data_IF_573376162024
#
_entry.id   IF_573376162024
#
_cell.length_a   1.000
_cell.length_b   1.000
_cell.length_c   1.000
_cell.angle_alpha   90.00
_cell.angle_beta   90.00
_cell.angle_gamma   90.00
#
_symmetry.space_group_name_H-M   'P 1'
#
loop_
_entity.id
_entity.type
_entity.pdbx_description
1 polymer ?
#
# COMPACT_ATOMS: atom_id res chain seq x y z
N UNK A 1 9.15 -3.43 19.35
CA UNK A 1 8.86 -4.01 17.86
C UNK A 1 8.96 -2.89 16.98
N UNK A 2 9.55 -2.92 16.17
CA UNK A 2 10.50 -1.74 14.98
C UNK A 2 9.13 -1.84 14.24
N UNK A 3 8.89 -0.69 13.82
CA UNK A 3 7.45 -0.38 12.93
C UNK A 3 8.37 -0.35 11.41
N UNK A 4 7.86 -2.04 10.89
CA UNK A 4 8.84 -1.97 9.43
C UNK A 4 7.61 -1.27 8.64
N UNK A 5 7.90 0.33 8.31
CA UNK A 5 6.69 1.45 7.64
C UNK A 5 6.63 0.21 5.95
N UNK A 6 7.79 -0.37 5.11
CA UNK A 6 8.09 -0.84 3.89
C UNK A 6 6.64 -2.39 4.01
N UNK A 7 6.80 -3.17 4.87
CA UNK A 7 6.40 -4.16 5.04
C UNK A 7 4.34 -3.84 5.18
N UNK A 8 4.74 -2.61 6.19
CA UNK A 8 3.21 -2.30 6.28
C UNK A 8 2.39 -1.53 5.18
N UNK A 9 3.24 -0.84 4.55
CA UNK A 9 2.51 -0.12 3.42
C UNK A 9 2.35 -1.32 2.27
N UNK A 10 3.41 -2.73 2.13
CA UNK A 10 2.74 -3.71 1.23
C UNK A 10 1.91 -4.40 1.40
N UNK A 11 1.47 -4.91 3.07
CA UNK A 11 0.90 -5.70 3.50
C UNK A 11 -1.00 -4.53 2.84
N UNK A 12 -0.95 -3.42 3.13
CA UNK A 12 -1.79 -2.14 3.31
C UNK A 12 -2.39 -2.35 1.62
N UNK A 13 -1.69 -2.02 0.47
CA UNK A 13 -1.55 -2.20 -0.72
C UNK A 13 -2.35 -3.84 -0.92
N UNK A 14 -1.82 -4.58 -0.83
CA UNK A 14 -2.26 -6.19 -0.83
C UNK A 14 -3.40 -6.08 -0.83
N UNK A 15 -3.95 -5.86 0.79
CA UNK A 15 -5.80 -5.29 1.36
C UNK A 15 -6.54 -4.91 0.29
N UNK A 16 -6.11 -3.67 -0.19
CA UNK A 16 -6.48 -2.81 -1.00
C UNK A 16 -6.82 -3.72 -2.23
N UNK A 17 -5.94 -3.80 -2.78
CA UNK A 17 -6.13 -4.51 -3.94
C UNK A 17 -7.42 -5.67 -4.03
N UNK A 18 -6.80 -6.67 -3.16
CA UNK A 18 -8.02 -7.59 -2.68
C UNK A 18 -9.47 -7.42 -2.21
N UNK A 19 -9.45 -6.58 -2.17
CA UNK A 19 -10.85 -5.81 -1.58
C UNK A 19 -11.50 -5.37 -3.09
N UNK A 20 -10.74 -4.59 -3.87
CA UNK A 20 -11.38 -4.29 -4.88
C UNK A 20 -11.65 -5.40 -6.17
N UNK A 21 -10.70 -6.42 -6.06
CA UNK A 21 -11.06 -7.81 -6.85
C UNK A 21 -12.38 -8.29 -6.25
N UNK A 22 -12.19 -8.63 -5.06
CA UNK A 22 -13.73 -8.95 -4.29
C UNK A 22 -14.93 -8.52 -4.28
N UNK A 23 -15.08 -6.91 -4.80
CA UNK A 23 -16.02 -6.28 -5.02
C UNK A 23 -16.06 -6.21 -6.16
N UNK A 24 -15.45 -6.03 -6.99
CA UNK A 24 -15.90 -6.48 -8.66
C UNK A 24 -16.06 -7.45 -8.96
N UNK A 25 -16.18 -8.39 -8.18
CA UNK A 25 -16.28 -10.40 -8.15
C UNK A 25 -17.89 -10.54 -7.73
N UNK A 26 -17.82 -9.56 -6.64
CA UNK A 26 -18.88 -9.65 -5.98
C UNK A 26 -19.30 -11.27 -5.38
N UNK A 27 -18.05 -11.17 -4.68
CA UNK A 27 -18.11 -12.92 -3.78
C UNK A 27 -17.41 -12.83 -2.54
N UNK A 28 -17.65 -13.70 -1.46
CA UNK A 28 -17.08 -13.88 -0.49
C UNK A 28 -15.23 -14.08 -0.59
N UNK A 29 -14.44 -13.53 0.01
CA UNK A 29 -13.48 -14.09 0.20
C UNK A 29 -12.63 -15.19 0.88
N UNK A 30 -11.80 -15.66 0.03
CA UNK A 30 -11.77 -17.05 0.40
C UNK A 30 -10.53 -17.14 2.13
N UNK A 31 -9.92 -18.22 2.60
CA UNK A 31 -9.29 -17.97 3.65
C UNK A 31 -7.90 -17.21 3.51
N UNK A 32 -7.14 -17.56 2.61
CA UNK A 32 -6.03 -16.45 2.13
C UNK A 32 -6.33 -14.89 1.86
N UNK A 33 -7.22 -14.85 0.92
CA UNK A 33 -8.00 -13.56 1.19
C UNK A 33 -8.29 -12.60 2.44
N UNK A 34 -9.36 -13.39 2.69
CA UNK A 34 -9.32 -12.94 4.38
C UNK A 34 -8.19 -12.36 5.68
N UNK A 35 -7.10 -13.09 5.27
CA UNK A 35 -5.79 -13.25 5.82
C UNK A 35 -4.81 -12.28 5.27
N UNK A 36 -5.15 -11.82 4.09
CA UNK A 36 -4.35 -10.71 3.45
C UNK A 36 -5.57 -8.97 4.37
N UNK A 37 -6.95 -9.16 3.76
CA UNK A 37 -7.62 -8.41 4.04
C UNK A 37 -7.14 -7.40 5.49
N UNK A 38 -6.51 -8.75 6.77
CA UNK A 38 -6.79 -8.87 8.22
C UNK A 38 -5.30 -7.98 8.29
N UNK A 39 -4.38 -8.17 7.71
CA UNK A 39 -3.25 -7.00 7.51
C UNK A 39 -3.40 -6.02 7.35
N UNK A 40 -4.47 -5.11 6.79
CA UNK A 40 -4.50 -3.56 6.36
C UNK A 40 -4.36 -3.44 8.08
N UNK A 41 -3.68 -2.45 8.02
CA UNK A 41 -3.48 -1.76 9.86
C UNK A 41 -3.58 -0.27 9.62
N UNK A 42 -3.69 0.34 8.39
CA UNK A 42 -4.10 1.62 8.34
C UNK A 42 -2.71 2.62 7.73
N UNK A 43 -2.97 3.77 7.79
CA UNK A 43 -1.43 4.62 6.93
C UNK A 43 -1.68 5.73 7.96
N UNK A 44 -1.92 5.57 9.15
CA UNK A 44 -1.11 6.46 10.50
C UNK A 44 0.22 6.51 10.47
N UNK A 45 1.05 5.54 10.58
CA UNK A 45 2.62 5.36 10.47
C UNK A 45 3.59 5.38 9.07
N UNK A 46 2.70 5.93 8.19
CA UNK A 46 2.81 5.88 6.79
C UNK A 46 3.01 6.97 6.28
N UNK A 47 3.13 8.39 6.50
CA UNK A 47 3.26 9.38 6.10
C UNK A 47 4.04 9.89 4.98
N UNK A 48 4.97 8.94 4.15
CA UNK A 48 5.34 9.08 3.03
C UNK A 48 3.71 8.94 1.70
N UNK A 49 2.75 8.41 1.93
CA UNK A 49 2.10 8.29 1.35
C UNK A 49 1.25 9.59 0.79
N UNK A 50 1.89 10.92 1.45
CA UNK A 50 1.11 12.22 1.12
C UNK A 50 2.17 12.78 0.24
N UNK A 51 3.41 12.07 -0.14
CA UNK A 51 4.51 12.57 -1.14
C UNK A 51 3.75 12.59 -2.33
N UNK A 52 4.11 13.29 -3.26
CA UNK A 52 4.02 12.63 -4.93
C UNK A 52 4.37 11.53 -5.51
N UNK A 53 3.76 11.19 -5.74
CA UNK A 53 4.07 9.74 -6.52
C UNK A 53 3.08 9.15 -7.52
N UNK A 54 2.65 9.95 -8.24
CA UNK A 54 2.09 9.66 -9.76
C UNK A 54 2.72 9.27 -10.66
N UNK A 55 4.20 10.09 -10.92
CA UNK A 55 4.72 9.19 -11.86
C UNK A 55 6.54 9.40 -11.60
N UNK A 56 7.10 8.62 -12.23
CA UNK A 56 8.53 8.04 -11.92
C UNK A 56 9.29 9.18 -11.37
N UNK A 57 8.79 10.26 -12.07
CA UNK A 57 9.54 12.17 -12.10
C UNK A 57 9.17 12.27 -10.60
N UNK A 58 8.22 11.93 -9.87
CA UNK A 58 8.17 12.47 -8.59
C UNK A 58 9.22 11.82 -7.33
N UNK A 59 10.51 10.97 -7.65
CA UNK A 59 11.21 10.78 -6.92
C UNK A 59 11.88 11.86 -6.32
N UNK A 60 12.03 12.63 -7.46
CA UNK A 60 13.02 14.05 -6.74
C UNK A 60 12.39 14.75 -5.67
N UNK A 61 11.29 14.97 -5.63
CA UNK A 61 10.61 14.91 -3.96
C UNK A 61 11.05 14.16 -2.60
N UNK A 62 11.05 12.88 -2.99
CA UNK A 62 11.53 12.41 -2.16
C UNK A 62 12.60 12.49 -1.27
N UNK A 63 12.66 12.41 0.45
CA UNK A 63 13.70 12.19 1.07
C UNK A 63 14.40 10.97 0.38
N UNK A 64 16.25 11.18 0.47
CA UNK A 64 16.77 9.71 0.81
C UNK A 64 16.71 8.49 1.24
N UNK A 65 16.63 9.02 2.23
CA UNK A 65 15.89 7.51 3.12
C UNK A 65 14.51 7.03 3.29
N UNK A 66 13.88 7.63 2.53
CA UNK A 66 12.28 7.30 2.27
C UNK A 66 11.79 6.61 1.02
N UNK A 67 13.18 6.65 -0.43
CA UNK A 67 13.27 6.23 -1.69
C UNK A 67 12.91 4.78 -1.53
N UNK A 68 12.82 3.67 -0.80
CA UNK A 68 12.68 2.34 -0.66
C UNK A 68 10.68 2.15 -0.50
N UNK A 69 10.38 2.76 -0.32
CA UNK A 69 8.71 2.97 -0.05
C UNK A 69 8.40 4.12 -1.22
N UNK A 70 8.97 4.54 -2.03
CA UNK A 70 8.18 5.43 -3.20
C UNK A 70 7.79 4.36 -4.29
N UNK A 71 8.21 3.32 -4.82
CA UNK A 71 7.59 2.60 -6.03
C UNK A 71 5.99 1.85 -5.25
N UNK A 72 5.96 1.48 -3.93
CA UNK A 72 5.23 1.27 -3.36
C UNK A 72 4.16 1.89 -3.36
N UNK A 73 4.54 3.09 -3.01
CA UNK A 73 3.94 4.60 -2.80
C UNK A 73 2.97 4.66 -4.35
N UNK A 74 4.15 4.73 -5.46
CA UNK A 74 3.52 4.79 -7.01
C UNK A 74 1.73 3.71 -7.17
N UNK A 75 2.63 2.40 -6.30
CA UNK A 75 1.49 0.99 -6.65
C UNK A 75 0.37 1.63 -5.89
N UNK A 76 0.10 2.02 -4.97
CA UNK A 76 -1.28 2.36 -3.99
C UNK A 76 -1.96 3.66 -4.83
N UNK A 77 -0.55 4.69 -5.45
CA UNK A 77 -1.51 5.66 -6.11
C UNK A 77 -2.68 5.33 -7.23
N UNK A 78 -2.33 4.07 -8.13
CA UNK A 78 -2.66 3.79 -9.35
C UNK A 78 -4.00 2.73 -9.31
N UNK A 79 -3.92 2.35 -7.78
CA UNK A 79 -5.24 1.23 -7.21
C UNK A 79 -6.28 2.56 -6.86
N UNK A 80 -5.49 3.39 -5.95
CA UNK A 80 -7.19 4.37 -5.73
C UNK A 80 -6.76 6.30 -6.54
#
# INVERSE_FOLDING_TARGET
MAYNRKQRLNDNIKAIETAFILDREQRTPTARERLLLERYCGFGGLKCILNPARELADAVHWAKSDLELFAPTVELHRLI
#
